data_IF_902596587472
#
_entry.id   IF_902596587472
#
_cell.length_a   1.000
_cell.length_b   1.000
_cell.length_c   1.000
_cell.angle_alpha   90.00
_cell.angle_beta   90.00
_cell.angle_gamma   90.00
#
_symmetry.space_group_name_H-M   'P 1'
#
loop_
_entity.id
_entity.type
_entity.pdbx_description
1 polymer ?
#
# COMPACT_ATOMS: atom_id res chain seq x y z
N UNK A 1 12.76 14.20 -8.62
CA UNK A 1 11.50 14.43 -9.33
C UNK A 1 10.39 14.80 -8.12
N UNK A 2 9.07 15.84 -8.78
CA UNK A 2 8.25 15.73 -7.63
C UNK A 2 7.20 14.75 -7.23
N UNK A 3 6.75 14.30 -6.16
CA UNK A 3 5.73 13.25 -5.81
C UNK A 3 5.19 14.16 -4.87
N UNK A 4 3.85 13.39 -4.86
CA UNK A 4 2.70 13.23 -3.58
C UNK A 4 2.50 12.15 -3.07
N UNK A 5 2.28 11.95 -1.85
CA UNK A 5 1.74 10.83 -1.34
C UNK A 5 0.01 11.40 -0.84
N UNK A 6 -0.89 10.49 -0.95
CA UNK A 6 -2.43 11.13 -0.32
C UNK A 6 -2.84 9.75 0.22
N UNK A 7 -2.68 10.16 1.59
CA UNK A 7 -3.32 9.14 2.82
C UNK A 7 -1.74 9.18 3.92
N UNK A 8 -1.63 9.44 4.84
CA UNK A 8 -0.17 9.65 5.64
C UNK A 8 -0.76 8.58 6.76
N UNK A 9 -1.52 7.85 6.90
CA UNK A 9 -1.60 6.56 7.06
C UNK A 9 -0.39 5.63 7.70
N UNK A 10 -0.78 4.40 8.46
CA UNK A 10 0.42 3.59 8.99
C UNK A 10 1.29 3.11 7.81
N UNK A 11 0.77 2.71 6.20
CA UNK A 11 1.35 2.32 5.57
C UNK A 11 2.10 3.76 4.45
N UNK A 12 1.13 4.80 4.19
CA UNK A 12 1.55 5.83 3.16
C UNK A 12 2.22 7.00 3.84
N UNK A 13 2.57 7.26 5.22
CA UNK A 13 3.39 7.63 5.95
C UNK A 13 4.46 7.26 5.48
N UNK A 14 5.40 5.79 5.93
CA UNK A 14 6.46 5.11 5.69
C UNK A 14 6.87 5.37 4.10
N UNK A 15 5.80 5.05 2.77
CA UNK A 15 6.23 5.54 1.73
C UNK A 15 6.76 7.00 1.84
N UNK A 16 6.16 7.81 1.74
CA UNK A 16 6.23 9.12 1.93
C UNK A 16 7.70 9.73 2.38
N UNK A 17 8.03 9.43 3.48
CA UNK A 17 9.51 9.25 4.15
C UNK A 17 10.29 8.32 2.77
N UNK A 18 10.12 7.28 2.93
CA UNK A 18 11.08 6.40 1.84
C UNK A 18 11.30 7.46 0.83
N UNK A 19 9.74 7.99 -0.41
CA UNK A 19 10.57 8.65 -0.99
C UNK A 19 11.21 10.11 -1.15
N UNK A 20 11.03 10.56 -0.17
CA UNK A 20 11.63 11.87 0.68
C UNK A 20 13.15 11.87 0.62
N UNK A 21 13.58 10.08 1.62
CA UNK A 21 14.92 9.64 1.24
C UNK A 21 15.40 9.65 0.21
N UNK A 22 14.68 9.13 -0.88
CA UNK A 22 15.41 9.05 -2.19
C UNK A 22 15.56 10.44 -2.66
N UNK A 23 15.47 12.12 -1.99
CA UNK A 23 16.05 13.19 -2.75
C UNK A 23 14.83 13.59 -3.54
N UNK A 24 13.74 12.74 -3.67
CA UNK A 24 12.35 12.95 -4.05
C UNK A 24 11.68 14.67 -3.33
N UNK A 25 11.36 15.59 -4.17
CA UNK A 25 10.62 16.55 -3.57
C UNK A 25 9.20 16.08 -3.03
N UNK A 26 8.59 15.48 -1.78
CA UNK A 26 7.32 14.67 -1.86
C UNK A 26 6.52 15.75 -1.07
N UNK A 27 5.04 15.68 -1.39
CA UNK A 27 4.24 16.28 -0.88
C UNK A 27 3.44 15.65 -0.34
N UNK A 28 3.24 15.44 1.64
CA UNK A 28 2.29 14.53 2.28
C UNK A 28 0.50 15.45 2.14
N UNK A 29 -0.39 14.37 2.25
CA UNK A 29 -1.75 14.97 1.57
C UNK A 29 -2.59 13.90 2.96
N UNK A 30 -3.16 14.72 3.78
CA UNK A 30 -4.01 13.35 4.58
C UNK A 30 -5.04 14.58 5.09
N UNK A 31 -6.19 13.77 5.89
CA UNK A 31 -7.17 14.25 6.69
C UNK A 31 -6.99 14.79 7.99
N UNK A 32 -5.93 14.09 8.21
CA UNK A 32 -5.51 14.22 9.57
C UNK A 32 -3.94 15.09 9.90
N UNK A 33 -4.36 16.37 9.77
CA UNK A 33 -3.34 17.59 10.39
C UNK A 33 -2.10 17.18 11.02
N UNK A 34 -1.72 16.51 11.95
CA UNK A 34 -1.05 15.94 12.99
C UNK A 34 0.33 15.10 12.04
N UNK A 35 -0.55 13.90 10.82
CA UNK A 35 0.63 13.39 10.25
C UNK A 35 1.18 14.32 9.05
N UNK A 36 0.27 15.32 8.70
CA UNK A 36 1.08 16.20 7.59
C UNK A 36 1.99 17.12 8.81
N UNK A 37 1.51 17.52 9.89
CA UNK A 37 2.57 18.44 10.38
C UNK A 37 4.14 17.65 10.74
N UNK A 38 3.50 16.85 11.30
CA UNK A 38 5.03 15.13 11.39
C UNK A 38 5.52 15.25 10.52
N UNK A 39 4.91 15.35 9.04
CA UNK A 39 5.90 14.87 7.85
C UNK A 39 6.67 16.09 7.18
N UNK A 40 6.16 17.03 7.53
CA UNK A 40 6.86 18.78 7.14
C UNK A 40 7.73 19.18 8.19
N UNK A 41 7.67 18.59 9.38
CA UNK A 41 8.98 19.04 9.98
C UNK A 41 9.88 17.87 9.84
N UNK A 42 10.06 16.99 9.57
CA UNK A 42 11.19 15.68 8.60
C UNK A 42 11.23 15.99 7.26
N UNK A 43 11.12 17.20 7.01
CA UNK A 43 11.68 17.83 5.80
C UNK A 43 10.78 17.87 4.38
N UNK A 44 9.28 16.95 4.66
CA UNK A 44 8.50 16.95 3.66
C UNK A 44 7.58 17.98 3.18
N UNK A 45 6.57 18.43 2.10
CA UNK A 45 5.92 19.25 1.69
C UNK A 45 4.46 19.17 1.86
N UNK A 46 3.53 20.13 2.68
CA UNK A 46 1.77 20.11 2.34
C UNK A 46 1.75 21.17 1.85
N UNK A 47 0.42 21.67 1.85
CA UNK A 47 -0.43 22.33 1.04
C UNK A 47 -1.21 22.03 -0.40
N UNK A 48 -1.01 22.80 -1.47
CA UNK A 48 -1.12 22.76 -2.51
C UNK A 48 0.16 21.75 -3.74
N UNK A 49 -0.86 21.25 -4.40
CA UNK A 49 0.02 20.37 -5.13
C UNK A 49 0.78 20.89 -6.63
N UNK A 50 2.10 21.13 -6.79
CA UNK A 50 2.24 22.10 -7.80
C UNK A 50 2.02 21.12 -9.29
N UNK A 51 1.90 22.50 -9.88
CA UNK A 51 1.18 21.73 -11.19
C UNK A 51 2.31 21.12 -12.57
N UNK A 52 3.19 20.63 -11.73
CA UNK A 52 4.44 19.86 -12.86
C UNK A 52 4.51 18.66 -12.24
N UNK A 53 3.67 18.48 -11.16
CA UNK A 53 4.22 16.53 -10.19
C UNK A 53 3.79 15.92 -11.21
N UNK A 54 4.94 14.94 -11.11
CA UNK A 54 5.80 13.82 -11.59
C UNK A 54 4.51 12.36 -12.02
N UNK A 55 4.44 12.09 -9.99
CA UNK A 55 4.07 10.97 -9.65
C UNK A 55 3.10 11.38 -8.55
N UNK A 56 2.32 10.52 -8.08
CA UNK A 56 0.99 10.04 -6.74
C UNK A 56 0.83 9.22 -6.57
N UNK A 57 1.32 8.64 -5.05
CA UNK A 57 0.66 7.61 -4.29
C UNK A 57 -0.41 7.62 -3.92
N UNK A 58 -1.69 6.87 -3.88
CA UNK A 58 -3.07 7.20 -3.44
C UNK A 58 -2.71 6.15 -2.83
N UNK A 59 -2.82 5.76 -1.24
CA UNK A 59 -2.55 4.90 -0.08
C UNK A 59 -3.84 4.92 0.70
N UNK A 60 -4.85 4.95 0.33
CA UNK A 60 -6.07 4.99 0.88
C UNK A 60 -6.82 3.94 1.48
N UNK A 61 -8.12 3.36 1.84
CA UNK A 61 -8.41 2.22 2.54
C UNK A 61 -9.27 1.33 1.30
N UNK A 62 -9.65 2.21 0.44
CA UNK A 62 -11.42 1.89 -0.48
C UNK A 62 -11.11 2.09 -1.13
N UNK A 63 -11.68 1.83 -2.08
CA UNK A 63 -12.22 2.27 -3.88
C UNK A 63 -12.95 3.03 -3.72
N UNK A 64 -14.19 3.61 -2.85
CA UNK A 64 -14.64 4.64 -2.72
C UNK A 64 -13.89 6.17 -2.17
N UNK A 65 -12.97 5.99 -1.25
CA UNK A 65 -11.96 6.79 -1.17
C UNK A 65 -10.96 6.87 -2.18
N UNK A 66 -10.82 5.72 -3.14
CA UNK A 66 -9.84 6.28 -4.54
C UNK A 66 -10.50 6.95 -4.90
N UNK A 67 -11.58 6.90 -5.31
CA UNK A 67 -12.23 7.63 -6.75
C UNK A 67 -11.99 8.86 -6.36
N UNK A 68 -12.93 9.20 -4.73
CA UNK A 68 -12.65 10.68 -4.19
C UNK A 68 -11.97 11.55 -4.52
N UNK A 69 -10.55 10.64 -3.93
CA UNK A 69 -9.12 11.54 -3.86
C UNK A 69 -8.80 11.65 -5.66
N UNK A 70 -9.00 11.01 -6.73
CA UNK A 70 -8.92 10.73 -7.91
C UNK A 70 -9.58 11.90 -8.79
N UNK A 71 -10.74 12.14 -8.68
CA UNK A 71 -12.30 12.73 -9.52
C UNK A 71 -13.57 12.52 -8.35
N UNK A 72 -13.49 13.29 -7.22
CA UNK A 72 -14.36 13.72 -6.23
C UNK A 72 -13.93 15.39 -6.78
N UNK A 73 -14.68 16.66 -5.67
CA UNK A 73 -14.78 17.48 -6.03
C UNK A 73 -13.21 18.25 -6.06
N UNK A 74 -13.09 17.88 -5.26
CA UNK A 74 -11.50 18.06 -4.87
C UNK A 74 -10.52 17.10 -5.78
N UNK A 75 -11.09 16.19 -6.69
CA UNK A 75 -10.41 15.18 -7.19
C UNK A 75 -8.81 15.89 -7.98
N UNK A 76 -7.49 14.85 -7.61
CA UNK A 76 -6.36 15.45 -8.12
C UNK A 76 -6.17 15.28 -9.69
N UNK A 77 -6.89 13.91 -10.82
CA UNK A 77 -6.63 13.39 -11.83
C UNK A 77 -6.42 15.08 -13.08
N UNK A 78 -7.94 15.78 -12.69
CA UNK A 78 -8.02 16.83 -14.18
C UNK A 78 -6.94 18.11 -13.82
N UNK A 79 -5.68 17.83 -12.18
CA UNK A 79 -5.30 19.00 -12.38
C UNK A 79 -3.75 18.53 -12.35
N UNK A 80 -3.79 17.57 -12.50
CA UNK A 80 -2.53 16.81 -12.84
C UNK A 80 -1.86 16.99 -14.10
N UNK A 81 -0.64 17.09 -14.37
CA UNK A 81 -0.03 17.53 -15.82
C UNK A 81 0.22 15.97 -16.81
N UNK A 82 -0.03 16.34 -17.98
CA UNK A 82 -0.32 14.92 -18.90
C UNK A 82 1.12 14.13 -18.88
N UNK A 83 0.93 13.11 -18.69
CA UNK A 83 2.58 11.86 -18.41
C UNK A 83 2.82 11.71 -16.68
N UNK A 84 1.93 12.70 -16.44
CA UNK A 84 2.13 12.28 -14.49
C UNK A 84 1.30 10.46 -14.48
N UNK A 85 1.92 9.97 -13.29
CA UNK A 85 1.36 9.04 -13.03
C UNK A 85 0.63 8.87 -11.51
N UNK A 86 -0.61 8.08 -11.51
CA UNK A 86 -0.67 7.61 -10.31
C UNK A 86 -0.56 6.37 -9.49
N UNK A 87 -0.08 5.79 -8.60
CA UNK A 87 0.01 4.69 -8.05
C UNK A 87 -1.25 4.37 -7.28
N UNK A 88 -1.97 3.26 -7.82
CA UNK A 88 -2.88 3.64 -7.19
C UNK A 88 -2.58 2.02 -5.75
N UNK A 89 -2.21 2.36 -4.49
CA UNK A 89 -2.18 1.32 -3.62
C UNK A 89 -3.01 0.62 -2.64
N UNK A 90 -4.28 1.13 -2.75
CA UNK A 90 -5.52 0.67 -2.38
C UNK A 90 -5.64 -0.61 -2.57
N UNK A 91 -6.49 -1.67 -1.69
CA UNK A 91 -7.23 -2.95 -2.22
C UNK A 91 -8.52 -2.80 -2.65
N UNK A 92 -8.56 -2.74 -4.07
CA UNK A 92 -9.80 -2.62 -4.86
C UNK A 92 -10.19 -3.73 -5.86
N UNK A 93 -11.77 -3.96 -5.94
CA UNK A 93 -11.59 -4.69 -7.24
C UNK A 93 -11.37 -4.36 -8.37
N UNK A 94 -11.13 -5.46 -9.30
CA UNK A 94 -10.18 -5.49 -10.20
C UNK A 94 -10.94 -4.62 -11.89
N UNK A 95 -12.24 -4.51 -11.64
CA UNK A 95 -13.01 -3.88 -12.57
C UNK A 95 -12.81 -2.53 -12.02
N UNK A 96 -12.97 -2.17 -11.17
CA UNK A 96 -12.77 -0.96 -10.24
C UNK A 96 -11.56 0.30 -10.84
N UNK A 97 -9.79 -0.86 -10.90
CA UNK A 97 -9.12 -0.53 -10.96
C UNK A 97 -9.09 -0.10 -12.83
N UNK A 98 -9.78 -1.08 -14.10
CA UNK A 98 -9.70 -0.95 -14.28
C UNK A 98 -10.42 0.23 -14.99
N UNK A 99 -11.59 0.46 -14.60
CA UNK A 99 -12.37 1.80 -14.39
C UNK A 99 -11.56 3.04 -14.48
N UNK A 100 -10.62 3.05 -12.70
CA UNK A 100 -9.72 4.39 -13.04
C UNK A 100 -8.87 4.32 -13.79
N UNK A 101 -8.09 3.51 -14.64
CA UNK A 101 -7.05 3.76 -15.75
C UNK A 101 -7.66 4.23 -16.50
N UNK A 102 -8.84 3.90 -17.61
CA UNK A 102 -9.55 4.72 -18.29
C UNK A 102 -9.62 6.04 -17.89
N UNK A 103 -10.18 6.51 -16.95
CA UNK A 103 -10.60 7.76 -16.37
C UNK A 103 -9.12 8.55 -16.59
N UNK A 104 -8.13 7.88 -15.85
CA UNK A 104 -7.49 8.70 -15.91
C UNK A 104 -6.65 8.99 -17.32
N UNK A 105 -6.75 7.82 -17.98
CA UNK A 105 -5.94 8.14 -19.53
C UNK A 105 -7.10 8.73 -20.36
N UNK A 106 -8.10 9.53 -20.16
CA UNK A 106 -9.35 10.11 -20.79
C UNK A 106 -8.30 12.09 -20.35
N UNK A 107 -7.78 11.73 -19.41
CA UNK A 107 -7.23 12.90 -19.26
C UNK A 107 -5.69 13.28 -19.43
N UNK A 108 -5.12 11.99 -19.90
CA UNK A 108 -3.84 11.77 -20.42
C UNK A 108 -2.87 11.57 -19.15
N UNK A 109 -2.87 11.27 -18.30
CA UNK A 109 -2.48 10.54 -17.04
C UNK A 109 -2.30 9.35 -17.00
N UNK A 110 -0.99 8.70 -16.29
CA UNK A 110 -1.29 7.72 -16.57
C UNK A 110 -1.50 6.82 -15.06
N UNK A 111 -1.87 5.88 -15.27
CA UNK A 111 -2.51 4.99 -13.70
C UNK A 111 -1.64 3.81 -13.77
N UNK A 112 -1.37 3.60 -12.61
CA UNK A 112 -0.81 1.86 -12.26
C UNK A 112 -1.38 1.30 -10.91
N UNK A 113 -2.32 0.41 -11.50
CA UNK A 113 -3.17 -0.44 -9.96
C UNK A 113 -1.93 -0.98 -9.88
N UNK A 114 -1.25 -0.53 -8.24
CA UNK A 114 0.12 -1.33 -7.85
C UNK A 114 -0.49 -1.07 -6.26
N UNK A 115 -1.43 -2.42 -5.79
CA UNK A 115 -1.40 -2.68 -4.40
C UNK A 115 -0.24 -3.38 -3.62
N UNK A 116 -0.03 -3.11 -2.18
CA UNK A 116 1.08 -3.04 -1.70
C UNK A 116 1.05 -4.29 -0.93
N UNK A 117 2.42 -4.49 -0.16
CA UNK A 117 2.23 -5.90 0.86
C UNK A 117 3.58 -5.66 1.39
N UNK A 118 3.46 -5.66 3.02
CA UNK A 118 4.90 -5.63 3.67
C UNK A 118 4.48 -5.35 5.33
N UNK A 119 3.46 -4.01 5.37
CA UNK A 119 3.52 -2.92 6.39
C UNK A 119 4.22 -2.04 6.74
N UNK A 120 3.51 -1.33 7.76
CA UNK A 120 4.13 0.01 7.96
C UNK A 120 5.49 -0.18 8.35
N UNK A 121 6.52 -1.14 8.61
CA UNK A 121 7.96 -1.57 8.96
C UNK A 121 8.41 -1.49 7.52
N UNK A 122 8.24 -2.02 6.82
CA UNK A 122 8.52 -2.22 5.36
C UNK A 122 8.66 -0.87 4.55
N UNK A 123 7.12 -0.43 4.82
CA UNK A 123 6.79 0.97 3.74
C UNK A 123 7.74 2.14 4.51
N UNK A 124 8.15 2.25 5.83
CA UNK A 124 8.81 3.25 6.10
C UNK A 124 10.56 2.70 5.92
N UNK A 125 10.97 1.37 5.10
CA UNK A 125 12.27 1.37 5.24
C UNK A 125 12.57 0.99 3.81
N UNK A 126 11.06 1.86 2.63
CA UNK A 126 11.18 1.27 1.42
C UNK A 126 11.26 0.33 1.14
N UNK A 127 10.68 -1.12 1.56
CA UNK A 127 11.25 -2.42 1.76
C UNK A 127 9.71 -3.20 1.10
N UNK A 128 8.96 -2.38 0.73
CA UNK A 128 7.84 -3.34 0.30
C UNK A 128 7.57 -3.82 -0.65
N UNK A 129 6.80 -4.88 -0.77
CA UNK A 129 6.31 -5.61 -2.14
C UNK A 129 5.19 -5.48 -2.85
N UNK A 130 5.16 -4.85 -4.47
CA UNK A 130 4.35 -4.11 -5.07
C UNK A 130 3.54 -5.03 -6.03
N UNK A 131 2.51 -5.40 -6.28
CA UNK A 131 1.47 -6.25 -7.01
C UNK A 131 1.36 -5.24 -8.24
N UNK A 132 1.87 -5.33 -9.11
CA UNK A 132 1.78 -3.97 -10.23
C UNK A 132 1.21 -4.10 -11.64
N UNK A 133 -0.06 -3.55 -12.46
CA UNK A 133 -0.03 -3.91 -13.34
C UNK A 133 -0.98 -2.52 -14.33
N UNK A 134 -0.19 -2.11 -15.09
CA UNK A 134 -0.73 -1.12 -15.95
C UNK A 134 -0.05 -1.26 -17.46
N UNK A 135 0.39 -0.12 -17.87
CA UNK A 135 0.74 0.16 -19.09
C UNK A 135 2.03 0.24 -18.90
N UNK A 136 3.23 0.11 -19.73
CA UNK A 136 4.62 0.02 -20.31
C UNK A 136 5.18 1.72 -19.80
N UNK A 137 4.13 2.54 -20.62
CA UNK A 137 4.51 3.66 -20.32
C UNK A 137 4.07 4.34 -18.50
N UNK A 138 3.03 3.37 -17.83
CA UNK A 138 2.94 3.72 -16.47
C UNK A 138 3.73 3.30 -15.56
N UNK A 139 4.21 2.38 -15.98
CA UNK A 139 5.37 1.67 -15.74
C UNK A 139 6.68 2.50 -15.11
N UNK A 140 6.95 2.71 -16.37
CA UNK A 140 8.08 3.67 -16.78
C UNK A 140 8.42 5.24 -15.68
N UNK A 141 6.95 5.84 -15.94
CA UNK A 141 7.01 7.21 -14.85
C UNK A 141 6.71 6.90 -13.58
N UNK A 142 6.36 5.63 -13.22
CA UNK A 142 6.37 5.54 -11.98
C UNK A 142 7.70 5.08 -11.08
N UNK A 143 8.70 4.61 -12.33
CA UNK A 143 10.11 3.94 -11.87
C UNK A 143 10.71 4.68 -10.36
N UNK A 144 10.66 6.10 -10.55
CA UNK A 144 11.40 5.99 -9.49
C UNK A 144 10.89 6.36 -8.51
N UNK A 145 9.30 6.22 -8.18
CA UNK A 145 8.72 6.42 -6.71
C UNK A 145 8.81 4.70 -6.65
N UNK A 146 8.69 3.71 -7.18
CA UNK A 146 8.58 2.75 -7.25
C UNK A 146 10.11 2.12 -6.55
N UNK A 147 11.04 2.37 -7.00
CA UNK A 147 12.58 2.38 -6.70
C UNK A 147 12.77 2.90 -5.17
N UNK A 148 12.21 3.98 -4.79
CA UNK A 148 12.43 4.76 -3.54
C UNK A 148 11.35 3.78 -2.66
N UNK A 149 9.85 3.14 -2.99
CA UNK A 149 8.91 2.68 -1.76
C UNK A 149 9.09 0.92 -1.75
N UNK A 150 10.19 0.48 -2.66
CA UNK A 150 9.96 -1.13 -2.75
C UNK A 150 11.03 -1.57 -3.29
N UNK A 151 11.27 -2.78 -2.68
CA UNK A 151 12.32 -3.70 -3.09
C UNK A 151 12.29 -4.84 -4.35
N UNK A 152 10.75 -4.92 -4.21
CA UNK A 152 10.44 -6.15 -4.84
C UNK A 152 8.58 -5.28 -5.74
N UNK A 153 9.07 -5.26 -7.27
CA UNK A 153 8.30 -4.89 -7.83
C UNK A 153 7.63 -6.24 -8.93
N UNK A 154 6.28 -6.59 -8.41
CA UNK A 154 5.52 -7.61 -9.53
C UNK A 154 4.84 -7.08 -10.78
N UNK A 155 5.35 -7.21 -11.97
CA UNK A 155 4.54 -6.90 -13.10
C UNK A 155 3.88 -7.82 -13.39
N UNK A 156 2.62 -7.91 -13.61
CA UNK A 156 1.54 -8.82 -13.16
C UNK A 156 0.01 -8.31 -14.78
N UNK A 157 1.01 -7.43 -15.55
CA UNK A 157 -0.11 -7.26 -16.64
C UNK A 157 0.03 -5.69 -17.06
N UNK A 158 -0.31 -5.40 -18.75
CA UNK A 158 -0.14 -4.60 -19.16
C UNK A 158 -1.40 -3.69 -19.65
N UNK A 159 -2.66 -3.80 -18.52
CA UNK A 159 -3.17 -2.86 -18.10
C UNK A 159 -3.61 -3.23 -16.25
N UNK A 160 -4.51 -2.45 -16.25
CA UNK A 160 -4.52 -2.51 -14.77
C UNK A 160 -5.93 -3.67 -14.57
N UNK A 161 -5.97 -4.21 -13.36
CA UNK A 161 -6.69 -5.23 -12.73
C UNK A 161 -5.66 -6.35 -11.82
N UNK A 162 -5.09 -6.64 -13.24
CA UNK A 162 -4.17 -7.85 -12.41
C UNK A 162 -3.59 -7.65 -11.30
N UNK A 163 -3.23 -6.72 -10.59
CA UNK A 163 -2.53 -5.99 -9.62
C UNK A 163 -3.64 -6.50 -8.40
N UNK A 164 -4.68 -5.96 -8.28
CA UNK A 164 -5.83 -5.82 -7.58
C UNK A 164 -6.08 -7.27 -7.78
N UNK A 165 -6.69 -8.01 -8.78
CA UNK A 165 -6.74 -9.62 -8.30
C UNK A 165 -5.83 -10.37 -7.58
N UNK A 166 -4.48 -10.21 -8.00
CA UNK A 166 -3.65 -11.18 -7.18
C UNK A 166 -3.53 -10.18 -5.45
N UNK A 167 -3.61 -8.97 -5.61
CA UNK A 167 -3.88 -8.44 -3.84
C UNK A 167 -4.97 -9.36 -3.36
N UNK A 168 -6.09 -9.02 -4.26
CA UNK A 168 -7.95 -10.22 -3.37
C UNK A 168 -6.89 -12.00 -3.12
N UNK A 169 -6.54 -12.41 -3.95
CA UNK A 169 -5.56 -13.91 -3.56
C UNK A 169 -4.81 -13.38 -2.41
N UNK A 170 -3.72 -12.52 -2.45
CA UNK A 170 -3.22 -12.50 -0.80
C UNK A 170 -4.07 -11.90 0.02
N UNK A 171 -4.76 -11.69 -0.30
CA UNK A 171 -6.07 -11.46 1.24
C UNK A 171 -6.60 -12.27 1.42
N UNK A 172 -7.26 -13.17 0.48
CA UNK A 172 -7.53 -14.06 0.93
C UNK A 172 -7.26 -15.33 1.84
N UNK A 173 -5.54 -15.82 1.48
CA UNK A 173 -4.65 -16.35 2.07
C UNK A 173 -4.43 -15.79 3.17
N UNK A 174 -4.06 -14.48 3.32
CA UNK A 174 -4.01 -13.88 4.76
C UNK A 174 -4.94 -14.19 5.36
N UNK A 175 -6.13 -13.65 5.37
CA UNK A 175 -7.50 -14.02 6.16
C UNK A 175 -7.83 -15.27 6.60
N UNK A 176 -7.28 -16.29 6.45
CA UNK A 176 -7.72 -17.44 6.35
C UNK A 176 -6.72 -17.66 7.18
N UNK A 177 -5.20 -17.91 6.54
CA UNK A 177 -4.19 -17.87 7.92
C UNK A 177 -4.45 -17.68 9.15
N UNK A 178 -4.80 -16.07 9.29
CA UNK A 178 -4.99 -15.83 10.70
C UNK A 178 -6.22 -16.38 11.24
N UNK A 179 -6.97 -16.88 10.82
CA UNK A 179 -8.27 -17.68 11.59
C UNK A 179 -8.09 -19.18 11.74
N UNK A 180 -7.74 -19.73 11.12
CA UNK A 180 -7.11 -21.11 11.60
C UNK A 180 -5.86 -20.86 12.32
N UNK A 181 -4.85 -20.02 12.17
CA UNK A 181 -3.99 -19.48 13.17
C UNK A 181 -4.52 -19.40 15.19
N UNK A 182 -5.98 -18.58 15.14
CA UNK A 182 -6.86 -18.57 15.96
C UNK A 182 -6.88 -19.62 16.51
N UNK A 183 -8.06 -20.67 15.52
CA UNK A 183 -8.28 -21.70 15.86
C UNK A 183 -7.68 -22.79 16.08
N UNK A 184 -6.34 -22.85 15.89
CA UNK A 184 -5.46 -24.53 16.09
C UNK A 184 -4.97 -23.53 17.39
N UNK A 185 -4.69 -22.43 17.82
CA UNK A 185 -3.84 -21.73 19.17
C UNK A 185 -5.35 -21.89 20.37
N UNK A 186 -6.63 -21.63 20.06
CA UNK A 186 -7.62 -22.24 21.26
C UNK A 186 -7.95 -23.39 21.11
N UNK A 187 -8.26 -24.23 19.94
CA UNK A 187 -7.58 -25.68 20.34
C UNK A 187 -6.39 -26.46 21.14
N UNK A 188 -5.13 -26.07 21.04
CA UNK A 188 -4.01 -26.21 21.48
C UNK A 188 -4.52 -25.90 23.28
N UNK A 189 -4.84 -24.58 23.21
CA UNK A 189 -4.94 -24.13 24.97
C UNK A 189 -6.24 -25.51 25.52
N UNK A 190 -7.26 -26.06 24.50
CA UNK A 190 -8.23 -26.85 25.12
C UNK A 190 -7.73 -28.56 25.61
N UNK A 191 -6.30 -28.80 24.45
CA UNK A 191 -5.85 -29.65 24.95
C UNK A 191 -4.11 -29.69 26.06
N UNK A 192 -4.69 -28.62 26.38
CA UNK A 192 -3.42 -28.27 27.74
C UNK A 192 -2.21 -27.68 27.25
N UNK A 193 -1.86 -27.44 25.71
CA UNK A 193 -0.49 -26.86 25.43
C UNK A 193 -0.97 -25.33 25.74
N UNK A 194 0.21 -24.67 26.14
CA UNK A 194 0.38 -23.39 27.12
C UNK A 194 0.57 -22.64 25.13
N UNK A 195 0.15 -20.99 25.05
CA UNK A 195 0.10 -20.19 24.28
C UNK A 195 1.60 -19.96 23.64
N UNK A 196 2.75 -20.18 24.47
CA UNK A 196 4.16 -19.82 24.51
C UNK A 196 4.70 -21.19 23.93
N UNK A 197 4.36 -22.16 24.42
CA UNK A 197 4.30 -23.62 24.17
C UNK A 197 4.13 -23.42 22.19
N UNK A 198 2.85 -23.15 21.81
CA UNK A 198 2.23 -23.58 21.14
C UNK A 198 3.35 -22.41 20.03
N UNK A 199 3.42 -21.53 19.96
CA UNK A 199 4.40 -20.30 19.26
C UNK A 199 5.21 -21.11 18.94
N UNK A 200 6.34 -21.52 19.91
CA UNK A 200 7.67 -22.53 19.86
C UNK A 200 7.77 -23.47 18.50
N UNK A 201 6.49 -24.15 18.89
CA UNK A 201 6.74 -25.19 18.50
C UNK A 201 6.45 -24.74 16.98
N UNK A 202 4.95 -24.37 16.69
CA UNK A 202 4.18 -24.33 15.49
C UNK A 202 5.49 -23.28 14.54
N UNK A 203 6.14 -22.41 14.61
CA UNK A 203 7.15 -21.59 14.19
C UNK A 203 8.25 -22.57 13.48
N UNK A 204 8.32 -23.51 13.75
CA UNK A 204 9.48 -24.56 13.44
C UNK A 204 8.47 -25.65 12.73
N UNK A 205 7.42 -25.87 12.52
CA UNK A 205 6.48 -27.18 12.08
C UNK A 205 5.77 -26.27 10.60
N UNK A 206 5.64 -27.68 9.59
CA UNK A 206 4.72 -27.73 8.49
C UNK A 206 3.31 -26.56 8.82
N UNK A 207 2.76 -26.76 9.64
CA UNK A 207 1.63 -25.88 10.56
C UNK A 207 1.89 -24.27 10.21
N UNK A 208 2.93 -24.01 10.24
CA UNK A 208 3.55 -22.38 10.08
C UNK A 208 3.20 -21.66 8.85
N UNK A 209 2.73 -20.55 9.05
CA UNK A 209 2.56 -19.57 8.14
C UNK A 209 3.09 -18.27 8.41
N UNK A 210 3.60 -16.74 7.82
CA UNK A 210 3.62 -15.59 7.72
C UNK A 210 3.03 -14.97 8.84
N UNK A 211 1.35 -15.18 8.27
CA UNK A 211 0.82 -14.28 9.39
C UNK A 211 0.86 -15.05 10.66
N UNK A 212 0.79 -16.54 11.02
CA UNK A 212 1.06 -16.95 12.27
C UNK A 212 2.43 -16.64 13.27
N UNK A 213 3.05 -16.29 11.97
CA UNK A 213 4.40 -15.64 12.98
C UNK A 213 4.82 -14.14 13.34
N UNK A 214 3.99 -13.54 12.64
CA UNK A 214 3.75 -11.86 12.83
C UNK A 214 2.86 -11.52 13.68
N UNK A 215 1.36 -12.56 13.45
CA UNK A 215 0.22 -12.36 14.77
C UNK A 215 0.25 -13.05 16.18
N UNK A 216 0.82 -14.55 15.56
CA UNK A 216 0.54 -14.70 17.41
C UNK A 216 1.15 -14.70 18.45
N UNK A 217 2.54 -13.94 18.15
CA UNK A 217 3.40 -13.02 19.47
C UNK A 217 2.12 -11.99 20.26
N UNK A 218 1.90 -11.63 19.51
CA UNK A 218 1.06 -10.33 20.05
C UNK A 218 -0.50 -10.85 20.68
N UNK A 219 -0.91 -11.96 20.16
CA UNK A 219 -1.74 -12.71 20.98
C UNK A 219 -1.49 -13.17 21.90
N UNK A 220 -0.54 -13.85 21.99
CA UNK A 220 -0.28 -14.93 23.01
C UNK A 220 0.53 -13.61 24.33
N UNK A 221 1.46 -12.13 24.00
CA UNK A 221 1.41 -11.25 25.10
C UNK A 221 0.37 -10.34 25.21
N UNK A 222 -0.71 -10.86 24.84
CA UNK A 222 -2.16 -9.88 25.18
C UNK A 222 -2.21 -8.44 24.93
N UNK A 223 -1.42 -8.11 24.07
CA UNK A 223 -0.67 -7.07 23.08
C UNK A 223 -1.60 -6.58 21.78
N UNK A 224 -2.43 -5.81 22.20
CA UNK A 224 -3.07 -5.80 20.74
C UNK A 224 -3.33 -4.24 20.07
N UNK A 225 -2.44 -3.86 19.02
CA UNK A 225 -2.10 -2.51 19.05
C UNK A 225 -2.19 -1.84 17.08
#
# INVERSE_FOLDING_TARGET
>A
MKAAVIGLGSMGYGIAQSVLRADHQTWGVDINADAVARFVAEGGQAGDLPSDLNAVAVVVLNAAQTESVLFGPQGIVPKLPKGAVVLACATVPPDFARDMEARCASHGVHYLDAPISGGAAKAAQGALSVMASGTAEAFAAAKPMLDAMATTVFSLGDGAGAGSAMKAVNQLLAGVHIATMAEALTFGMTQGVAPEKFLEVISECAGSSWMLENRAPHIVAGVYT
#
